data_IF_757784916040
#
_entry.id   IF_757784916040
#
_cell.length_a   1.000
_cell.length_b   1.000
_cell.length_c   1.000
_cell.angle_alpha   90.00
_cell.angle_beta   90.00
_cell.angle_gamma   90.00
#
_symmetry.space_group_name_H-M   'P 1'
#
loop_
_entity.id
_entity.type
_entity.pdbx_description
1 polymer ?
#
# COMPACT_ATOMS: atom_id res chain seq x y z
N UNK A 1 -28.62 4.13 19.20
CA UNK A 1 -28.71 5.28 19.87
C UNK A 1 -29.41 5.06 21.41
N UNK A 2 -29.00 5.34 22.30
CA UNK A 2 -29.71 5.56 23.44
C UNK A 2 -30.60 7.27 23.17
N UNK A 3 -31.70 6.83 24.17
CA UNK A 3 -32.70 8.31 23.87
C UNK A 3 -32.26 9.21 24.85
N UNK A 4 -31.88 8.85 25.96
CA UNK A 4 -31.06 9.79 26.90
C UNK A 4 -29.24 10.05 26.80
N UNK A 5 -29.38 11.21 26.82
CA UNK A 5 -27.81 11.87 26.56
C UNK A 5 -26.47 11.00 27.93
N UNK A 6 -25.68 11.36 27.65
CA UNK A 6 -24.82 10.52 28.65
C UNK A 6 -23.26 12.19 28.73
N UNK A 7 -22.99 12.01 30.20
CA UNK A 7 -22.19 13.04 31.06
C UNK A 7 -21.13 12.61 30.27
N UNK A 8 -20.40 14.14 29.67
CA UNK A 8 -19.05 13.51 28.56
C UNK A 8 -17.89 12.97 28.91
N UNK A 9 -17.75 13.29 30.36
CA UNK A 9 -16.54 12.40 30.95
C UNK A 9 -16.95 10.54 31.25
N UNK A 10 -18.41 10.63 31.00
CA UNK A 10 -18.42 9.22 31.23
C UNK A 10 -18.36 8.26 30.17
N UNK A 11 -19.12 9.13 29.02
CA UNK A 11 -18.33 8.61 27.51
C UNK A 11 -17.13 8.73 27.20
N UNK A 12 -16.19 8.97 27.28
CA UNK A 12 -14.93 9.48 27.30
C UNK A 12 -14.66 8.22 28.03
N UNK A 13 -14.84 8.17 29.52
CA UNK A 13 -13.79 6.87 30.23
C UNK A 13 -14.75 5.57 29.71
N UNK A 14 -16.07 5.02 29.26
CA UNK A 14 -16.34 3.76 28.71
C UNK A 14 -15.75 3.66 27.33
N UNK A 15 -15.43 4.97 26.37
CA UNK A 15 -14.73 4.45 25.14
C UNK A 15 -13.08 4.11 25.13
N UNK A 16 -12.55 4.52 26.29
CA UNK A 16 -11.46 4.57 26.68
C UNK A 16 -11.00 3.13 27.29
N UNK A 17 -11.90 2.72 28.16
CA UNK A 17 -11.46 1.61 28.64
C UNK A 17 -11.79 0.43 27.59
N UNK A 18 -12.71 0.50 26.70
CA UNK A 18 -13.22 -0.35 25.23
C UNK A 18 -11.57 -0.27 24.64
N UNK A 19 -10.95 0.71 24.29
CA UNK A 19 -9.91 1.08 23.48
C UNK A 19 -8.60 0.30 24.23
N UNK A 20 -8.57 0.29 25.36
CA UNK A 20 -7.58 -0.58 25.94
C UNK A 20 -7.58 -2.25 25.83
N UNK A 21 -8.32 -2.62 25.21
CA UNK A 21 -8.14 -3.84 24.61
C UNK A 21 -7.53 -3.92 23.08
N UNK A 22 -6.71 -2.65 22.62
CA UNK A 22 -6.21 -2.63 21.20
C UNK A 22 -4.53 -2.90 21.64
N UNK A 23 -4.16 -3.48 20.60
CA UNK A 23 -3.08 -3.75 20.88
C UNK A 23 -1.92 -2.48 21.01
N UNK A 24 -0.35 -2.82 21.43
CA UNK A 24 0.71 -1.57 20.93
C UNK A 24 1.03 -1.34 19.46
N UNK A 25 0.54 -0.69 19.01
CA UNK A 25 1.13 0.14 17.89
C UNK A 25 2.57 -0.44 17.75
N UNK A 26 3.12 -0.03 18.60
CA UNK A 26 4.79 0.09 18.27
C UNK A 26 5.40 -1.22 18.21
N UNK A 27 4.55 -2.74 18.05
CA UNK A 27 4.66 -4.54 18.36
C UNK A 27 3.80 -4.43 17.28
N UNK A 28 3.11 -3.87 16.53
CA UNK A 28 1.99 -4.16 14.99
C UNK A 28 3.46 -4.09 13.87
N UNK A 29 4.11 -5.62 13.83
CA UNK A 29 4.71 -5.49 12.54
C UNK A 29 4.11 -5.89 11.31
N UNK A 30 3.07 -6.03 11.07
CA UNK A 30 2.21 -6.41 9.78
C UNK A 30 1.80 -5.06 9.00
N UNK A 31 1.92 -3.92 10.07
CA UNK A 31 1.37 -2.75 9.38
C UNK A 31 2.62 -1.95 8.64
N UNK A 32 2.41 -1.25 7.99
CA UNK A 32 3.30 -0.06 7.09
C UNK A 32 3.03 1.59 7.39
N UNK A 33 1.58 1.82 8.47
CA UNK A 33 1.34 3.10 8.93
C UNK A 33 2.05 3.29 10.11
N UNK A 34 2.19 4.87 9.51
CA UNK A 34 3.31 5.56 11.08
C UNK A 34 2.36 5.14 11.95
N UNK A 35 3.12 4.97 13.39
CA UNK A 35 2.41 5.01 14.37
C UNK A 35 3.08 6.39 15.92
N UNK A 36 4.40 6.87 15.01
CA UNK A 36 4.42 7.96 15.74
C UNK A 36 5.21 9.29 14.95
N UNK A 37 4.42 10.52 15.74
CA UNK A 37 4.97 11.40 15.20
C UNK A 37 5.29 12.15 16.23
N UNK A 38 5.93 13.19 15.98
CA UNK A 38 6.87 14.56 17.15
C UNK A 38 5.06 14.86 17.64
N UNK A 39 5.37 15.05 19.33
CA UNK A 39 4.62 16.14 20.20
C UNK A 39 4.13 17.55 19.58
N UNK A 40 4.97 18.17 18.78
CA UNK A 40 4.33 19.53 18.21
C UNK A 40 3.79 19.18 16.46
N UNK A 41 3.63 17.96 16.07
CA UNK A 41 2.89 17.71 15.33
C UNK A 41 1.78 17.47 15.34
N UNK A 42 1.41 16.69 17.02
CA UNK A 42 0.52 16.22 16.82
C UNK A 42 -0.66 17.25 17.88
N UNK A 43 0.23 18.38 18.07
CA UNK A 43 -0.39 19.37 19.00
C UNK A 43 -1.02 20.53 17.54
N UNK A 44 0.04 20.55 16.27
CA UNK A 44 -0.21 21.58 15.08
C UNK A 44 -1.82 20.36 14.93
N UNK A 45 -1.84 19.71 14.92
CA UNK A 45 -2.92 18.70 14.17
C UNK A 45 -4.03 18.80 15.04
N UNK A 46 -4.03 19.13 16.32
CA UNK A 46 -5.09 19.10 17.27
C UNK A 46 -5.34 20.58 16.63
N UNK A 47 -4.74 21.27 17.35
CA UNK A 47 -5.45 22.76 17.11
C UNK A 47 -6.04 23.10 15.78
N UNK A 48 -5.83 22.32 14.36
CA UNK A 48 -6.33 22.22 13.43
C UNK A 48 -7.69 21.40 12.80
N UNK A 49 -8.18 20.59 13.62
CA UNK A 49 -8.79 19.49 13.32
C UNK A 49 -10.23 19.63 12.99
N UNK A 50 -10.50 20.85 13.38
CA UNK A 50 -11.79 21.51 13.03
C UNK A 50 -11.98 21.89 11.50
N UNK A 51 -10.39 21.93 10.69
CA UNK A 51 -10.90 22.46 8.95
C UNK A 51 -10.60 21.58 8.26
N UNK A 52 -11.69 22.01 7.44
CA UNK A 52 -12.16 21.48 6.07
C UNK A 52 -11.12 21.74 4.67
N UNK A 53 -10.54 20.59 4.26
CA UNK A 53 -9.56 20.84 3.32
C UNK A 53 -10.03 21.49 2.09
N UNK A 54 -11.70 21.14 1.42
CA UNK A 54 -12.26 21.67 0.10
C UNK A 54 -12.52 23.43 0.64
N UNK A 55 -12.53 23.94 1.27
CA UNK A 55 -13.14 25.38 2.07
C UNK A 55 -12.12 26.52 2.03
N UNK A 56 -11.86 26.62 1.17
CA UNK A 56 -10.39 27.49 0.38
C UNK A 56 -10.52 28.75 0.99
N UNK A 57 -11.64 29.33 0.43
CA UNK A 57 -11.97 30.78 1.38
C UNK A 57 -11.85 31.16 2.59
N UNK A 58 -12.22 29.65 3.30
CA UNK A 58 -12.20 30.41 4.98
C UNK A 58 -11.08 29.56 5.13
N UNK A 59 -9.88 28.72 4.78
CA UNK A 59 -8.77 28.03 5.17
C UNK A 59 -7.68 27.84 3.81
N UNK A 60 -7.75 29.01 3.22
CA UNK A 60 -6.75 29.17 2.30
C UNK A 60 -5.01 28.63 2.79
N UNK A 61 -4.93 29.30 4.01
CA UNK A 61 -3.68 28.41 4.29
C UNK A 61 -3.20 26.87 4.08
N UNK A 62 -4.58 25.88 4.32
CA UNK A 62 -4.05 24.83 4.17
C UNK A 62 -4.16 24.43 3.19
N UNK A 63 -4.82 24.98 2.29
CA UNK A 63 -4.88 24.84 0.56
C UNK A 63 -3.65 25.22 0.25
N UNK A 64 -3.04 26.17 0.53
CA UNK A 64 -1.79 26.40 0.26
C UNK A 64 -0.59 25.60 0.84
N UNK A 65 -0.37 25.01 2.13
CA UNK A 65 0.05 23.52 2.24
C UNK A 65 -0.01 22.77 2.21
N UNK A 66 -1.37 22.22 1.29
CA UNK A 66 -1.17 21.28 0.40
C UNK A 66 -0.91 21.23 -1.08
N UNK A 67 -0.51 22.42 -1.51
CA UNK A 67 -0.07 22.98 -2.96
C UNK A 67 1.59 22.50 -2.87
N UNK A 68 2.14 22.79 -1.71
CA UNK A 68 3.70 23.00 -1.15
C UNK A 68 3.72 21.62 -0.85
N UNK A 69 3.30 20.67 -0.49
CA UNK A 69 3.36 18.96 -0.14
C UNK A 69 3.19 18.80 -1.96
N UNK A 70 2.36 18.85 -2.57
CA UNK A 70 2.44 18.56 -3.84
C UNK A 70 3.83 18.71 -4.98
N UNK A 71 4.15 20.25 -4.52
CA UNK A 71 5.46 20.54 -5.39
C UNK A 71 6.70 19.57 -4.41
N UNK A 72 6.41 19.49 -3.37
CA UNK A 72 7.98 18.54 -2.98
C UNK A 72 7.65 17.23 -3.23
N UNK A 73 6.46 16.59 -3.31
CA UNK A 73 6.59 15.10 -3.74
C UNK A 73 6.76 15.48 -4.97
N UNK A 74 6.46 15.73 -5.99
CA UNK A 74 6.67 15.92 -7.71
C UNK A 74 7.99 16.20 -7.66
N UNK A 75 8.46 17.55 -6.83
CA UNK A 75 10.29 17.30 -6.91
C UNK A 75 10.86 15.90 -6.60
N UNK A 76 10.71 15.72 -5.96
CA UNK A 76 11.34 14.27 -5.67
C UNK A 76 10.97 13.50 -6.21
N UNK A 77 10.05 12.78 -6.76
CA UNK A 77 9.90 12.23 -7.96
C UNK A 77 10.16 12.70 -9.47
N UNK A 78 11.11 13.73 -9.61
CA UNK A 78 11.76 14.34 -10.98
C UNK A 78 10.93 14.19 -11.46
N UNK A 79 9.30 15.30 -11.26
CA UNK A 79 8.18 15.65 -12.34
C UNK A 79 8.99 16.90 -13.33
N UNK A 80 8.13 16.71 -14.71
CA UNK A 80 8.97 17.53 -15.84
C UNK A 80 8.53 18.95 -15.46
N UNK A 81 9.09 20.09 -14.46
CA UNK A 81 8.27 21.22 -13.84
C UNK A 81 9.67 22.27 -14.57
N UNK A 82 9.16 23.36 -15.38
CA UNK A 82 9.71 23.78 -16.30
C UNK A 82 11.04 25.12 -15.30
N UNK A 83 10.65 25.29 -13.89
CA UNK A 83 11.39 25.97 -13.30
C UNK A 83 10.72 25.45 -11.81
N UNK A 84 12.20 26.60 -10.81
CA UNK A 84 11.36 25.98 -9.41
C UNK A 84 9.80 26.86 -9.20
N UNK A 85 9.48 27.45 -9.46
CA UNK A 85 8.20 28.54 -9.80
C UNK A 85 6.88 27.24 -10.41
N UNK A 86 7.43 26.36 -11.09
CA UNK A 86 6.31 25.72 -11.83
C UNK A 86 5.64 25.14 -10.77
N UNK A 87 4.09 24.54 -10.72
CA UNK A 87 3.25 24.33 -9.83
C UNK A 87 3.35 22.53 -10.67
N UNK A 88 3.16 21.79 -9.58
CA UNK A 88 2.97 20.21 -10.14
C UNK A 88 1.51 20.12 -9.58
N UNK A 89 1.33 18.95 -10.71
CA UNK A 89 0.01 18.62 -10.68
C UNK A 89 -0.52 17.36 -9.91
N UNK A 90 -0.83 17.51 -8.90
CA UNK A 90 -1.64 16.24 -8.29
C UNK A 90 -2.18 16.87 -6.65
N UNK A 91 -2.97 16.46 -6.34
CA UNK A 91 -3.68 16.27 -4.37
C UNK A 91 -3.12 15.72 -3.95
N UNK A 92 -3.53 15.74 -2.49
CA UNK A 92 -3.84 14.76 -1.21
C UNK A 92 -5.15 13.83 -1.70
N UNK A 93 -5.15 12.81 -0.61
CA UNK A 93 -6.01 12.00 -1.32
C UNK A 93 -6.40 11.39 0.72
N UNK A 94 -7.49 10.74 0.89
CA UNK A 94 -7.43 10.36 2.29
C UNK A 94 -6.34 9.08 2.52
N UNK A 95 -5.88 8.74 1.03
CA UNK A 95 -4.70 7.73 0.90
C UNK A 95 -4.64 6.61 -0.13
N UNK A 96 -3.49 6.16 -0.23
CA UNK A 96 -3.53 5.90 -2.01
C UNK A 96 -3.90 4.78 -2.62
N UNK A 97 -5.32 4.16 -2.04
CA UNK A 97 -6.30 3.73 -2.70
C UNK A 97 -7.46 5.00 -3.35
N UNK A 98 -7.70 5.81 -2.81
CA UNK A 98 -8.19 7.10 -3.77
C UNK A 98 -6.99 7.65 -4.53
N UNK A 99 -5.91 7.67 -4.44
CA UNK A 99 -4.80 8.40 -5.22
C UNK A 99 -5.05 7.24 -6.92
N UNK A 100 -4.61 5.71 -6.45
CA UNK A 100 -4.71 4.59 -7.58
C UNK A 100 -6.07 4.97 -8.14
N UNK A 101 -7.49 4.88 -7.47
CA UNK A 101 -8.38 4.78 -8.36
C UNK A 101 -8.73 6.46 -9.45
N UNK A 102 -7.92 7.64 -8.77
CA UNK A 102 -7.82 8.32 -9.48
C UNK A 102 -6.99 8.47 -10.88
N UNK A 103 -5.93 7.72 -10.80
CA UNK A 103 -5.08 7.09 -11.69
C UNK A 103 -5.81 6.49 -12.81
N UNK A 104 -6.20 5.47 -12.44
CA UNK A 104 -6.52 4.57 -13.05
C UNK A 104 -8.18 5.14 -13.98
N UNK A 105 -8.63 5.79 -13.09
CA UNK A 105 -10.00 6.80 -13.90
C UNK A 105 -9.14 7.48 -14.88
N UNK A 106 -8.87 8.43 -14.57
CA UNK A 106 -7.82 9.44 -15.51
C UNK A 106 -6.92 8.95 -16.57
N UNK A 107 -6.47 7.64 -16.62
CA UNK A 107 -5.60 6.73 -17.87
C UNK A 107 -7.16 5.98 -18.65
N UNK A 108 -7.98 5.45 -18.22
CA UNK A 108 -8.95 5.20 -18.84
C UNK A 108 -9.65 6.06 -19.69
N UNK A 109 -9.90 7.27 -19.11
CA UNK A 109 -10.65 8.52 -19.20
C UNK A 109 -9.87 8.68 -21.06
N UNK A 110 -8.18 9.05 -20.92
CA UNK A 110 -7.57 9.53 -21.75
C UNK A 110 -7.62 8.51 -23.03
N UNK A 111 -7.19 7.05 -22.65
CA UNK A 111 -7.35 6.40 -23.38
C UNK A 111 -8.53 6.08 -24.17
N UNK A 112 -9.78 6.49 -23.56
CA UNK A 112 -11.46 6.39 -24.53
C UNK A 112 -11.60 7.51 -25.10
N UNK A 113 -10.61 8.90 -24.86
CA UNK A 113 -10.58 10.01 -25.52
C UNK A 113 -10.20 9.94 -26.96
N UNK A 114 -8.94 9.40 -26.41
CA UNK A 114 -7.90 8.67 -28.08
C UNK A 114 -8.43 7.81 -28.59
N UNK A 115 -9.04 6.91 -28.34
CA UNK A 115 -9.98 6.13 -29.03
C UNK A 115 -10.83 6.94 -29.86
N UNK A 116 -11.77 7.24 -29.46
CA UNK A 116 -12.91 8.17 -29.91
C UNK A 116 -12.51 9.31 -31.11
N UNK A 117 -11.29 9.89 -30.46
CA UNK A 117 -10.45 10.55 -31.51
C UNK A 117 -10.11 10.05 -32.76
N UNK A 118 -9.70 8.48 -32.62
CA UNK A 118 -9.43 7.95 -33.96
C UNK A 118 -10.56 7.03 -34.23
N UNK A 119 -11.51 7.15 -34.08
CA UNK A 119 -12.36 6.39 -34.57
C UNK A 119 -12.75 4.97 -34.49
N UNK A 120 -12.01 4.55 -33.59
CA UNK A 120 -11.76 3.00 -32.93
C UNK A 120 -12.69 2.87 -31.92
N UNK A 121 -13.04 1.45 -31.98
CA UNK A 121 -13.45 1.40 -30.43
C UNK A 121 -12.97 0.92 -29.37
N UNK A 122 -13.84 1.38 -28.22
CA UNK A 122 -13.57 2.20 -26.98
C UNK A 122 -14.60 1.28 -25.72
N UNK A 123 -14.78 0.34 -26.30
CA UNK A 123 -15.64 -0.43 -25.59
C UNK A 123 -15.12 -1.43 -23.97
N UNK A 124 -13.95 -1.97 -24.77
CA UNK A 124 -13.52 -2.94 -23.77
C UNK A 124 -12.12 -2.02 -23.73
N UNK A 125 -11.76 -1.64 -22.38
CA UNK A 125 -10.01 -1.45 -22.09
C UNK A 125 -10.01 -2.37 -20.99
N UNK A 126 -8.87 -2.62 -21.03
CA UNK A 126 -8.03 -3.17 -20.43
C UNK A 126 -6.82 -2.80 -19.65
N UNK A 127 -6.52 -3.36 -18.17
CA UNK A 127 -5.32 -2.66 -17.35
C UNK A 127 -4.40 -3.85 -17.18
N UNK A 128 -2.95 -4.00 -17.38
CA UNK A 128 -1.74 -5.17 -17.32
C UNK A 128 -0.88 -4.73 -15.82
N UNK A 129 -0.94 -5.41 -14.98
CA UNK A 129 -0.40 -5.43 -13.92
C UNK A 129 -0.20 -6.68 -13.22
N UNK A 130 0.81 -6.78 -12.31
CA UNK A 130 0.70 -8.26 -11.22
C UNK A 130 0.17 -8.96 -10.69
N UNK A 131 -0.29 -9.87 -10.45
CA UNK A 131 -1.24 -10.44 -9.78
C UNK A 131 -0.68 -10.03 -8.13
N UNK A 132 0.25 -9.84 -7.67
CA UNK A 132 0.42 -9.31 -6.39
C UNK A 132 0.33 -8.21 -5.87
N UNK A 133 -0.91 -7.19 -6.94
CA UNK A 133 -1.19 -6.12 -6.65
C UNK A 133 -1.67 -5.75 -5.57
N UNK A 134 -2.04 -4.41 -4.75
CA UNK A 134 -3.38 -4.58 -3.80
C UNK A 134 -4.33 -4.46 -4.37
N UNK A 135 -5.40 -4.56 -3.23
CA UNK A 135 -6.69 -5.20 -3.55
C UNK A 135 -7.61 -3.78 -4.39
N UNK A 136 -7.08 -2.34 -4.29
CA UNK A 136 -7.72 -1.34 -4.31
C UNK A 136 -7.51 -1.16 -6.03
N UNK A 137 -6.22 -2.15 -6.65
CA UNK A 137 -6.19 -1.89 -8.13
C UNK A 137 -6.88 -3.14 -8.55
N UNK A 138 -7.93 -4.03 -8.05
CA UNK A 138 -8.71 -4.96 -8.55
C UNK A 138 -10.28 -4.14 -8.38
N UNK A 139 -9.81 -3.58 -7.28
CA UNK A 139 -11.47 -2.73 -6.88
C UNK A 139 -11.55 -1.79 -8.25
N UNK A 140 -10.43 -1.12 -8.44
CA UNK A 140 -10.65 -0.13 -9.44
C UNK A 140 -11.00 -0.70 -11.38
N UNK A 141 -10.35 -1.72 -11.43
CA UNK A 141 -10.39 -2.77 -12.75
C UNK A 141 -11.97 -2.72 -12.50
N UNK A 142 -12.68 -3.45 -11.25
CA UNK A 142 -14.20 -4.16 -11.38
C UNK A 142 -15.05 -2.71 -11.58
N UNK A 143 -14.89 -1.61 -10.38
CA UNK A 143 -15.86 -0.77 -10.64
C UNK A 143 -15.49 0.33 -11.89
N UNK A 144 -14.59 0.36 -12.44
CA UNK A 144 -14.65 1.23 -13.93
C UNK A 144 -14.55 0.76 -14.93
N UNK A 145 -15.33 -1.05 -14.85
CA UNK A 145 -15.21 -1.57 -15.69
C UNK A 145 -14.19 -1.86 -16.76
N UNK A 146 -12.95 -2.49 -16.02
CA UNK A 146 -11.43 -2.62 -17.06
C UNK A 146 -11.58 -3.99 -16.69
N UNK A 147 -10.98 -4.59 -17.99
CA UNK A 147 -10.30 -6.22 -17.89
C UNK A 147 -9.10 -6.48 -17.37
N UNK A 148 -8.58 -7.06 -15.80
CA UNK A 148 -7.33 -7.13 -15.77
C UNK A 148 -6.72 -8.11 -16.39
N UNK A 149 -5.53 -7.81 -16.53
CA UNK A 149 -4.75 -8.57 -17.54
C UNK A 149 -3.47 -8.58 -16.18
N UNK A 150 -3.17 -10.14 -15.81
CA UNK A 150 -2.36 -10.18 -14.70
C UNK A 150 -0.95 -10.95 -15.42
N UNK A 151 0.09 -10.59 -15.00
CA UNK A 151 1.23 -11.31 -14.72
C UNK A 151 1.21 -11.95 -13.33
N UNK A 152 1.36 -13.30 -13.55
CA UNK A 152 1.60 -13.88 -12.33
C UNK A 152 3.22 -14.37 -11.94
N UNK A 153 2.96 -14.86 -10.35
CA UNK A 153 4.12 -14.90 -9.85
C UNK A 153 4.71 -16.65 -10.29
N UNK A 154 5.76 -16.80 -10.51
CA UNK A 154 6.30 -18.53 -10.08
C UNK A 154 7.36 -18.23 -9.17
N UNK A 155 7.56 -19.43 -9.17
CA UNK A 155 8.40 -19.78 -8.20
C UNK A 155 10.00 -19.37 -8.41
N UNK A 156 10.88 -18.21 -7.22
CA UNK A 156 11.22 -17.91 -7.46
C UNK A 156 11.24 -16.38 -8.93
N UNK A 157 10.12 -16.24 -9.22
CA UNK A 157 10.14 -14.56 -9.62
C UNK A 157 8.51 -14.17 -8.73
N UNK A 158 8.76 -13.40 -7.60
CA UNK A 158 7.46 -12.85 -7.05
C UNK A 158 7.68 -11.66 -7.35
N UNK A 159 8.32 -10.50 -7.56
CA UNK A 159 8.15 -9.22 -8.35
C UNK A 159 7.53 -9.72 -10.62
N UNK A 160 6.91 -8.93 -10.73
CA UNK A 160 7.00 -8.60 -12.68
C UNK A 160 8.31 -8.44 -13.11
N UNK A 161 8.05 -9.94 -13.73
CA UNK A 161 8.65 -9.61 -15.09
C UNK A 161 8.50 -8.59 -16.16
N UNK A 162 9.76 -7.70 -16.26
CA UNK A 162 9.07 -6.53 -17.99
C UNK A 162 8.55 -7.64 -19.29
N UNK A 163 9.25 -8.58 -19.69
CA UNK A 163 9.15 -8.86 -20.72
C UNK A 163 7.82 -9.26 -21.19
N UNK A 164 7.52 -10.17 -19.76
CA UNK A 164 6.20 -11.35 -19.96
C UNK A 164 5.00 -10.22 -19.80
N UNK A 165 5.28 -9.38 -18.58
CA UNK A 165 4.35 -8.62 -18.54
C UNK A 165 4.03 -7.37 -19.72
N UNK A 166 4.57 -6.99 -20.53
CA UNK A 166 4.88 -5.89 -21.65
C UNK A 166 4.32 -6.71 -22.78
N UNK A 167 4.37 -8.22 -23.04
CA UNK A 167 3.67 -8.84 -23.78
C UNK A 167 2.03 -9.20 -23.69
N UNK A 168 1.75 -9.22 -22.69
CA UNK A 168 0.38 -8.76 -22.25
C UNK A 168 -0.69 -7.26 -22.83
N UNK A 169 0.41 -6.57 -23.22
CA UNK A 169 0.01 -5.34 -23.67
C UNK A 169 -0.36 -5.07 -25.03
N UNK A 170 -1.85 -4.72 -25.15
CA UNK A 170 -2.44 -4.19 -26.43
C UNK A 170 -2.62 -3.04 -26.85
N UNK A 171 -3.28 -2.42 -28.28
CA UNK A 171 -4.22 -1.29 -28.38
C UNK A 171 -5.39 -1.03 -27.04
N UNK A 172 -6.07 -1.73 -26.76
CA UNK A 172 -6.74 -1.51 -25.76
C UNK A 172 -6.37 -1.60 -23.91
N UNK A 173 -5.04 -1.27 -24.49
CA UNK A 173 -4.52 -1.64 -22.90
C UNK A 173 -4.45 0.23 -22.46
N UNK A 174 -5.56 0.35 -21.55
CA UNK A 174 -5.08 2.16 -21.03
C UNK A 174 -4.15 2.51 -19.83
N UNK A 175 -3.88 1.26 -19.36
CA UNK A 175 -2.92 1.70 -18.18
C UNK A 175 -1.99 0.51 -18.08
N UNK A 176 -0.52 1.02 -18.05
CA UNK A 176 0.26 -0.43 -17.42
C UNK A 176 0.72 -0.48 -15.91
N UNK A 177 0.91 -1.23 -14.81
CA UNK A 177 0.82 -0.72 -13.44
C UNK A 177 2.49 -1.38 -12.96
N UNK A 178 2.95 -0.57 -12.64
CA UNK A 178 4.20 -0.85 -11.86
C UNK A 178 4.50 -1.10 -10.24
N UNK A 179 4.57 -1.74 -9.45
CA UNK A 179 4.80 -1.59 -8.13
C UNK A 179 6.25 -1.23 -7.64
N UNK A 180 6.13 -0.04 -6.66
CA UNK A 180 7.24 0.05 -6.43
C UNK A 180 7.33 -0.20 -4.54
N UNK A 181 7.96 -1.21 -4.53
CA UNK A 181 7.67 -2.39 -3.39
C UNK A 181 6.32 -2.89 -2.52
N UNK A 182 6.02 -4.61 -3.49
CA UNK A 182 5.88 -5.52 -3.34
C UNK A 182 4.93 -5.74 -1.69
N UNK A 183 4.03 -5.68 -1.35
CA UNK A 183 3.52 -6.17 -0.03
C UNK A 183 3.76 -7.44 0.55
N UNK A 184 4.67 -8.27 -0.44
CA UNK A 184 4.58 -9.44 -0.53
C UNK A 184 6.45 -10.11 0.80
N UNK A 185 6.87 -9.02 -0.46
CA UNK A 185 8.45 -9.57 -0.15
C UNK A 185 9.45 -8.06 -0.40
N UNK A 186 8.36 -7.02 -0.55
CA UNK A 186 8.96 -5.70 -0.72
C UNK A 186 9.79 -5.11 -2.24
N UNK A 187 10.14 -6.10 -2.88
CA UNK A 187 10.66 -5.91 -4.17
C UNK A 187 10.34 -4.62 -4.81
N UNK A 188 10.98 -3.86 -5.60
CA UNK A 188 11.06 -3.13 -6.20
C UNK A 188 10.38 -3.73 -7.50
N UNK A 189 9.41 -3.74 -8.43
CA UNK A 189 9.41 -3.95 -9.45
C UNK A 189 10.42 -2.86 -10.92
N UNK A 190 10.92 -3.25 -12.03
CA UNK A 190 11.49 -2.98 -12.69
C UNK A 190 11.11 -1.94 -13.64
N UNK A 191 10.41 -0.43 -13.02
CA UNK A 191 9.88 0.06 -14.25
C UNK A 191 10.87 0.74 -15.13
N UNK A 192 11.97 0.99 -15.06
CA UNK A 192 13.10 1.24 -15.95
C UNK A 192 12.72 0.78 -17.05
N UNK A 193 12.69 -0.97 -16.99
CA UNK A 193 12.84 -1.75 -18.20
C UNK A 193 12.09 -1.76 -18.94
N UNK A 194 10.46 -1.67 -17.69
CA UNK A 194 9.39 -2.07 -18.68
C UNK A 194 8.84 -0.51 -19.27
N UNK A 195 9.26 0.44 -19.16
CA UNK A 195 9.09 1.86 -19.77
C UNK A 195 10.11 1.41 -20.93
N UNK A 196 11.13 0.99 -21.45
CA UNK A 196 11.89 0.74 -22.67
C UNK A 196 11.17 0.23 -23.45
N UNK A 197 10.74 -1.26 -22.85
CA UNK A 197 10.08 -2.53 -23.44
C UNK A 197 8.88 -1.71 -23.79
N UNK A 198 7.77 -0.78 -22.87
CA UNK A 198 6.56 -0.32 -23.74
C UNK A 198 7.36 0.78 -24.97
N UNK A 199 7.97 1.77 -24.44
CA UNK A 199 8.33 2.52 -25.52
C UNK A 199 8.59 1.91 -26.96
N UNK A 200 9.49 0.45 -26.77
CA UNK A 200 9.67 0.08 -28.11
C UNK A 200 8.02 -0.52 -28.39
N UNK A 201 7.47 -0.96 -28.02
CA UNK A 201 6.78 -1.73 -28.53
C UNK A 201 5.12 -0.90 -29.04
N UNK A 202 5.28 0.02 -28.06
CA UNK A 202 4.12 1.03 -28.63
C UNK A 202 4.23 1.94 -29.87
N UNK A 203 6.15 2.24 -30.06
CA UNK A 203 6.20 2.43 -31.51
C UNK A 203 6.39 1.94 -32.61
N UNK A 204 6.07 0.38 -32.66
CA UNK A 204 6.45 -0.85 -33.42
C UNK A 204 4.75 -0.75 -34.05
N UNK A 205 3.63 -0.90 -33.01
CA UNK A 205 2.25 -1.03 -33.04
C UNK A 205 2.11 -0.07 -33.79
N UNK A 206 2.07 1.17 -33.26
CA UNK A 206 1.30 2.45 -33.30
C UNK A 206 0.26 2.46 -32.19
N UNK A 207 0.29 2.74 -31.07
CA UNK A 207 -0.30 3.31 -30.24
C UNK A 207 0.19 3.61 -28.66
N UNK A 208 -0.46 4.13 -27.65
CA UNK A 208 0.00 4.68 -26.90
C UNK A 208 -0.19 3.94 -25.39
N UNK A 209 0.15 3.10 -24.50
CA UNK A 209 0.81 2.78 -23.35
C UNK A 209 0.98 3.13 -22.46
N UNK A 210 0.83 3.97 -21.03
CA UNK A 210 1.62 4.62 -20.36
C UNK A 210 1.66 3.72 -18.81
N UNK A 211 2.79 4.39 -17.97
CA UNK A 211 2.82 3.57 -16.97
C UNK A 211 2.42 4.29 -15.42
N UNK A 212 1.39 4.04 -14.58
CA UNK A 212 1.23 4.15 -13.44
C UNK A 212 2.34 3.56 -12.56
N UNK A 213 2.89 4.06 -11.58
CA UNK A 213 3.50 3.94 -10.63
C UNK A 213 2.60 3.78 -9.09
N UNK A 214 2.70 2.25 -8.61
CA UNK A 214 2.00 2.27 -7.45
C UNK A 214 3.28 2.19 -6.40
N UNK A 215 3.45 3.23 -5.77
CA UNK A 215 4.66 3.93 -5.16
C UNK A 215 3.87 3.75 -3.53
N UNK A 216 3.03 3.42 -3.43
CA UNK A 216 1.92 3.55 -1.85
C UNK A 216 3.12 3.30 -0.49
N UNK A 217 4.32 2.15 -0.55
CA UNK A 217 4.79 2.46 0.27
C UNK A 217 6.43 2.55 0.32
N UNK A 218 7.07 2.28 -1.60
CA UNK A 218 8.45 2.73 -1.89
C UNK A 218 8.48 4.20 -2.02
N UNK A 219 7.50 5.07 -2.70
CA UNK A 219 8.12 6.45 -2.78
C UNK A 219 8.55 6.91 -1.99
N UNK A 220 8.26 7.25 -0.81
CA UNK A 220 9.41 7.73 0.37
C UNK A 220 10.43 6.96 0.86
N UNK A 221 10.75 5.96 0.00
CA UNK A 221 12.24 5.40 0.30
C UNK A 221 12.72 4.90 -0.55
N UNK A 222 12.70 4.63 -1.74
CA UNK A 222 13.74 4.97 -2.84
C UNK A 222 14.40 5.85 -2.97
N UNK A 223 13.83 7.24 -3.29
CA UNK A 223 14.21 8.28 -3.91
C UNK A 223 15.93 8.79 -2.57
N UNK A 224 15.86 7.91 -1.43
CA UNK A 224 16.69 8.28 -0.42
C UNK A 224 17.48 7.39 -0.33
N UNK A 225 17.32 6.34 -0.10
CA UNK A 225 18.05 5.30 -0.03
C UNK A 225 19.00 4.16 -1.59
N UNK A 226 17.95 4.80 -2.82
CA UNK A 226 18.46 4.07 -3.96
C UNK A 226 18.39 5.37 -5.02
N UNK A 227 19.26 6.54 -5.03
CA UNK A 227 18.61 7.73 -5.73
C UNK A 227 18.32 7.24 -7.26
N UNK A 228 19.90 6.55 -7.73
CA UNK A 228 19.73 6.26 -8.87
C UNK A 228 19.06 5.40 -9.86
N UNK A 229 18.17 4.63 -8.67
CA UNK A 229 17.29 3.96 -8.97
C UNK A 229 16.11 4.44 -10.40
N UNK A 230 16.04 4.30 -11.22
CA UNK A 230 15.10 5.19 -12.25
C UNK A 230 13.25 4.26 -12.25
N UNK A 231 12.75 4.76 -11.55
CA UNK A 231 11.16 3.95 -11.45
C UNK A 231 10.07 5.37 -11.72
N UNK A 232 10.58 6.65 -11.46
CA UNK A 232 9.96 7.92 -11.49
C UNK A 232 9.47 8.69 -12.61
N UNK A 233 9.21 10.22 -12.49
CA UNK A 233 9.14 10.64 -13.65
C UNK A 233 10.45 11.25 -14.75
N UNK A 234 11.57 10.85 -14.14
CA UNK A 234 12.85 10.40 -15.41
C UNK A 234 12.60 9.72 -16.68
N UNK A 235 11.40 8.29 -16.45
CA UNK A 235 11.32 7.98 -17.37
C UNK A 235 9.58 8.19 -18.45
N UNK A 236 10.01 8.54 -19.50
CA UNK A 236 8.51 9.67 -20.43
C UNK A 236 7.44 8.51 -20.18
N UNK A 237 7.18 7.01 -19.95
CA UNK A 237 6.21 6.35 -20.18
C UNK A 237 5.51 6.28 -18.61
N UNK A 238 6.11 7.08 -17.75
CA UNK A 238 5.46 7.31 -16.23
C UNK A 238 4.50 8.32 -16.47
N UNK A 239 3.50 8.02 -16.28
CA UNK A 239 2.44 9.43 -16.61
C UNK A 239 1.96 9.94 -14.99
N UNK A 240 1.68 8.93 -14.17
CA UNK A 240 1.45 9.37 -12.99
C UNK A 240 1.92 8.20 -11.57
N UNK A 241 2.09 8.85 -10.72
CA UNK A 241 2.35 8.29 -9.23
C UNK A 241 1.36 8.40 -7.97
N UNK A 242 1.57 7.53 -7.50
CA UNK A 242 0.72 7.59 -6.08
C UNK A 242 1.91 7.30 -4.99
N UNK A 243 1.92 8.16 -3.49
CA UNK A 243 2.38 7.43 -2.49
C UNK A 243 1.28 7.38 -1.22
N UNK A 244 1.64 6.80 -0.21
CA UNK A 244 0.93 7.46 1.09
C UNK A 244 2.07 7.58 2.21
N UNK A 245 1.11 9.11 2.19
CA UNK A 245 1.98 9.62 2.95
C UNK A 245 2.08 9.42 4.70
N UNK A 246 1.04 8.49 5.03
CA UNK A 246 0.94 7.72 6.02
C UNK A 246 1.56 6.39 6.39
N UNK A 247 2.46 6.18 5.58
CA UNK A 247 3.80 5.00 5.61
C UNK A 247 4.59 5.37 5.78
N UNK A 248 5.83 5.56 4.77
CA UNK A 248 7.24 6.09 5.26
C UNK A 248 6.96 7.54 4.71
N UNK A 249 6.20 8.33 4.80
CA UNK A 249 6.17 9.70 4.55
C UNK A 249 5.52 9.77 5.90
N UNK A 250 5.56 9.03 6.74
CA UNK A 250 6.02 9.60 8.40
C UNK A 250 4.99 10.70 9.12
N UNK A 251 3.76 10.46 8.61
CA UNK A 251 2.54 11.05 8.79
C UNK A 251 1.10 10.08 9.60
N UNK A 252 0.76 10.81 10.35
CA UNK A 252 -0.44 9.69 11.05
C UNK A 252 -1.44 9.43 9.66
N UNK A 253 -2.30 7.62 9.60
CA UNK A 253 -3.40 7.68 9.10
C UNK A 253 -4.07 8.28 8.72
N UNK A 254 -4.28 8.56 7.20
CA UNK A 254 -5.73 9.62 6.88
C UNK A 254 -4.74 10.13 5.36
N UNK A 255 -3.71 10.09 5.02
CA UNK A 255 -2.89 11.08 3.87
C UNK A 255 -2.38 9.89 3.07
N UNK A 256 -3.08 10.57 1.69
CA UNK A 256 -1.87 9.66 0.64
C UNK A 256 -2.06 10.99 -0.72
N UNK A 257 -1.29 10.83 -1.54
CA UNK A 257 -1.05 11.58 -2.65
C UNK A 257 -0.83 10.97 -4.41
N UNK A 258 -1.00 11.56 -4.65
CA UNK A 258 -1.32 11.23 -6.37
C UNK A 258 -0.60 12.63 -6.96
N UNK A 259 0.31 11.98 -7.83
CA UNK A 259 1.05 13.43 -8.74
C UNK A 259 0.89 12.95 -10.29
N UNK A 260 0.74 13.54 -11.07
CA UNK A 260 0.45 13.59 -12.77
C UNK A 260 1.86 14.33 -13.00
N UNK A 261 2.07 13.51 -14.46
CA UNK A 261 3.64 13.67 -15.16
C UNK A 261 3.10 15.87 -15.65
N UNK A 262 1.54 15.56 -16.22
CA UNK A 262 1.49 16.73 -16.98
C UNK A 262 -0.49 16.68 -17.13
N UNK A 263 -0.95 18.06 -17.42
CA UNK A 263 -2.21 18.15 -17.56
C UNK A 263 -2.61 17.26 -18.37
N UNK A 264 -2.16 16.63 -19.33
CA UNK A 264 -2.50 15.98 -20.34
C UNK A 264 -2.84 14.54 -19.45
N UNK A 265 -2.67 14.23 -18.66
CA UNK A 265 -2.97 12.84 -18.09
C UNK A 265 -3.92 12.81 -17.50
N UNK A 266 -4.43 13.96 -17.25
CA UNK A 266 -5.65 14.35 -16.38
C UNK A 266 -6.79 15.58 -17.38
N UNK A 267 -7.89 14.20 -17.68
CA UNK A 267 -8.65 14.75 -18.22
C UNK A 267 -9.70 16.13 -17.97
N UNK A 268 -9.88 17.34 -18.87
CA UNK A 268 -10.57 18.03 -17.84
C UNK A 268 -12.04 17.53 -17.67
N UNK A 269 -12.64 16.36 -18.14
CA UNK A 269 -13.62 16.26 -17.89
C UNK A 269 -14.14 15.64 -16.55
N UNK A 270 -12.84 15.24 -15.87
CA UNK A 270 -12.74 14.94 -14.83
C UNK A 270 -12.48 16.00 -13.65
N UNK A 271 -12.31 17.02 -13.98
CA UNK A 271 -12.19 18.32 -13.04
C UNK A 271 -13.98 19.26 -12.98
N UNK A 272 -14.27 19.15 -11.73
CA UNK A 272 -15.74 19.93 -11.66
C UNK A 272 -14.81 20.89 -11.03
N UNK A 273 -15.68 22.44 -11.17
CA UNK A 273 -15.78 23.20 -10.95
C UNK A 273 -16.84 23.57 -10.14
N UNK A 274 -16.37 24.50 -8.96
CA UNK A 274 -17.61 24.25 -7.73
C UNK A 274 -17.76 26.17 -7.47
N UNK A 275 -18.77 26.71 -7.34
CA UNK A 275 -18.66 28.04 -6.76
C UNK A 275 -19.31 28.71 -5.66
N UNK A 276 -20.13 27.66 -5.06
CA UNK A 276 -20.89 27.55 -4.04
C UNK A 276 -19.86 27.99 -2.33
N UNK A 277 -18.83 27.98 -2.60
CA UNK A 277 -18.18 27.77 -1.20
C UNK A 277 -17.36 29.32 -1.45
N UNK A 278 -17.57 30.18 -1.95
CA UNK A 278 -17.44 31.54 -1.56
C UNK A 278 -16.67 32.17 -2.88
N UNK A 279 -15.52 31.40 -3.49
CA UNK A 279 -14.67 31.64 -4.70
C UNK A 279 -14.86 29.94 -5.67
N UNK A 280 -14.79 30.19 -7.18
CA UNK A 280 -14.70 29.28 -7.71
C UNK A 280 -13.42 28.76 -7.79
N UNK A 281 -13.45 26.91 -7.46
CA UNK A 281 -12.56 26.37 -7.55
C UNK A 281 -12.55 24.66 -7.77
N UNK A 282 -11.72 24.38 -8.70
CA UNK A 282 -11.34 23.30 -9.04
C UNK A 282 -11.48 22.03 -8.51
N UNK A 283 -12.39 20.83 -8.45
CA UNK A 283 -12.11 19.44 -7.72
C UNK A 283 -11.57 18.21 -8.60
N UNK A 284 -11.19 17.50 -8.45
CA UNK A 284 -10.91 16.30 -8.81
C UNK A 284 -10.84 15.13 -8.37
N UNK A 285 -10.94 15.14 -6.81
CA UNK A 285 -10.78 13.71 -6.06
C UNK A 285 -11.98 13.53 -5.79
N UNK A 286 -11.98 12.00 -5.29
CA UNK A 286 -12.97 11.20 -5.10
C UNK A 286 -14.19 11.41 -3.81
N UNK A 287 -12.96 12.34 -2.85
CA UNK A 287 -13.25 12.55 -1.65
C UNK A 287 -13.67 14.27 -2.00
N UNK A 288 -14.68 14.85 -1.24
CA UNK A 288 -15.15 16.43 -1.98
C UNK A 288 -14.43 16.58 -0.12
N UNK A 289 -15.46 16.81 0.85
CA UNK A 289 -15.49 16.86 2.19
C UNK A 289 -13.82 16.13 2.76
N UNK A 290 -12.70 16.59 2.95
CA UNK A 290 -11.50 15.79 4.02
C UNK A 290 -11.05 17.19 4.59
N UNK A 291 -10.26 15.86 6.20
CA UNK A 291 -9.94 16.54 7.15
C UNK A 291 -7.92 17.31 6.56
N UNK A 292 -8.26 18.59 6.60
CA UNK A 292 -7.33 19.32 6.34
C UNK A 292 -5.74 18.79 7.79
N UNK A 293 -6.06 18.40 8.40
CA UNK A 293 -4.94 17.89 9.72
C UNK A 293 -3.66 17.32 9.30
N UNK A 294 -4.14 16.15 8.23
CA UNK A 294 -3.28 14.98 7.78
C UNK A 294 -2.17 15.95 6.63
N UNK A 295 -2.59 17.10 5.94
CA UNK A 295 -1.54 17.99 4.99
C UNK A 295 -1.03 18.42 6.34
N UNK A 296 -1.55 19.39 7.01
CA UNK A 296 -0.70 19.45 8.41
C UNK A 296 0.50 18.83 8.76
N UNK A 297 -0.25 17.60 8.94
CA UNK A 297 1.14 16.82 9.92
C UNK A 297 2.12 16.18 8.68
N UNK A 298 1.57 16.32 7.45
CA UNK A 298 2.83 15.71 6.57
C UNK A 298 3.53 17.19 6.14
N UNK A 299 3.04 18.10 5.89
CA UNK A 299 4.08 19.32 5.73
C UNK A 299 4.98 19.39 6.67
N UNK A 300 4.47 19.58 7.50
CA UNK A 300 5.34 19.57 9.04
C UNK A 300 6.79 18.08 8.79
N UNK A 301 6.62 17.50 8.69
CA UNK A 301 7.35 16.22 8.35
C UNK A 301 8.68 17.06 7.31
N UNK A 302 8.32 17.23 6.15
CA UNK A 302 8.82 18.33 4.91
C UNK A 302 9.60 18.83 5.70
N UNK A 303 8.89 19.96 6.87
CA UNK A 303 9.59 20.98 7.01
C UNK A 303 10.81 20.63 8.24
N UNK A 304 10.78 19.80 9.14
CA UNK A 304 11.05 19.19 10.17
C UNK A 304 12.24 18.44 9.82
N UNK A 305 12.10 17.29 8.78
CA UNK A 305 12.80 16.28 9.00
C UNK A 305 13.85 16.94 7.01
N UNK A 306 13.45 17.20 6.37
CA UNK A 306 13.89 18.28 5.21
C UNK A 306 14.68 16.48 4.22
N UNK A 307 15.48 16.29 3.33
CA UNK A 307 15.62 15.26 1.93
C UNK A 307 16.93 14.45 3.63
N UNK A 308 17.46 15.06 4.20
CA UNK A 308 18.79 14.88 5.16
C UNK A 308 17.98 13.90 6.57
N UNK A 309 17.04 14.53 6.81
CA UNK A 309 16.27 13.56 7.64
C UNK A 309 15.68 12.26 7.46
N UNK A 310 15.03 12.91 6.38
CA UNK A 310 14.33 11.39 5.52
C UNK A 310 15.68 10.14 5.40
N UNK A 311 16.43 10.64 4.82
CA UNK A 311 17.61 9.86 3.99
C UNK A 311 18.15 9.11 5.58
N UNK A 312 18.34 9.47 6.73
CA UNK A 312 18.85 9.15 7.81
C UNK A 312 17.77 8.02 8.59
N UNK A 313 16.51 8.55 8.14
CA UNK A 313 15.31 7.63 8.78
C UNK A 313 15.84 6.59 8.08
N UNK A 314 15.01 6.04 6.45
CA UNK A 314 15.24 5.16 5.73
C UNK A 314 16.68 4.43 5.60
N UNK A 315 17.71 4.94 5.38
CA UNK A 315 18.75 4.30 5.87
C UNK A 315 18.80 3.55 7.15
N UNK A 316 18.63 4.03 8.29
CA UNK A 316 18.33 3.23 9.85
C UNK A 316 17.49 2.14 9.47
N UNK A 317 16.12 2.69 8.66
CA UNK A 317 14.77 1.11 8.65
C UNK A 317 15.50 0.19 7.98
N UNK A 318 16.53 0.67 6.60
CA UNK A 318 17.19 -0.34 5.97
C UNK A 318 17.95 -1.09 6.60
N UNK A 319 19.22 -0.42 7.58
CA UNK A 319 20.17 -0.99 7.77
C UNK A 319 19.34 -1.96 9.16
N UNK A 320 18.45 -1.98 9.77
CA UNK A 320 18.11 -2.28 10.97
C UNK A 320 17.21 -3.56 10.38
N UNK A 321 16.01 -3.45 9.25
CA UNK A 321 16.07 -4.74 8.34
C UNK A 321 16.59 -5.62 7.98
N UNK A 322 18.29 -5.06 7.10
CA UNK A 322 18.73 -6.01 7.14
C UNK A 322 19.92 -7.05 7.89
N UNK A 323 19.76 -6.24 9.36
CA UNK A 323 20.35 -7.29 10.16
C UNK A 323 19.32 -7.88 10.67
N UNK A 324 17.72 -7.47 10.49
CA UNK A 324 17.20 -8.54 11.16
C UNK A 324 16.91 -9.86 10.00
N UNK A 325 17.18 -9.73 9.17
CA UNK A 325 16.98 -10.85 8.09
C UNK A 325 18.27 -11.25 8.52
N UNK A 326 19.62 -11.04 8.45
CA UNK A 326 20.61 -11.90 9.25
C UNK A 326 20.45 -12.44 10.38
N UNK A 327 19.38 -12.37 11.08
CA UNK A 327 19.71 -13.06 12.39
C UNK A 327 18.45 -13.79 12.65
N UNK A 328 17.15 -13.73 11.81
CA UNK A 328 16.08 -14.54 11.64
C UNK A 328 17.11 -15.70 10.31
N UNK A 329 17.67 -15.73 9.67
CA UNK A 329 18.70 -16.65 8.55
C UNK A 329 19.83 -17.31 9.67
N UNK A 330 19.88 -16.96 10.96
CA UNK A 330 20.67 -17.26 11.74
C UNK A 330 20.18 -18.86 12.83
N UNK A 331 18.53 -18.24 12.65
CA UNK A 331 17.85 -19.33 13.53
C UNK A 331 18.52 -20.75 13.26
N UNK A 332 18.16 -21.59 14.36
CA UNK A 332 18.51 -23.36 14.03
C UNK A 332 19.49 -23.11 13.10
N UNK A 333 20.80 -22.86 13.39
CA UNK A 333 22.10 -23.10 12.51
C UNK A 333 22.04 -22.56 10.96
N UNK A 334 21.27 -21.72 10.59
CA UNK A 334 20.54 -22.03 9.28
C UNK A 334 19.57 -22.52 8.54
N UNK A 335 19.45 -23.32 9.08
CA UNK A 335 18.67 -24.74 8.16
C UNK A 335 17.07 -24.20 8.79
N UNK A 336 16.46 -23.51 9.50
CA UNK A 336 15.12 -23.34 9.62
C UNK A 336 14.10 -22.36 8.39
N UNK A 337 15.02 -21.42 7.87
CA UNK A 337 14.59 -20.43 8.00
C UNK A 337 14.94 -19.85 5.93
N UNK A 338 14.44 -19.22 5.09
CA UNK A 338 14.76 -18.83 3.90
C UNK A 338 14.24 -17.39 3.68
N UNK A 339 15.24 -16.43 3.54
CA UNK A 339 14.42 -15.42 3.32
C UNK A 339 14.18 -15.20 1.83
N UNK A 340 12.82 -13.92 2.28
CA UNK A 340 11.93 -13.89 1.06
C UNK A 340 11.84 -12.79 0.57
N UNK A 341 12.56 -11.63 1.11
CA UNK A 341 12.59 -9.99 1.26
C UNK A 341 13.54 -9.86 0.41
N UNK A 342 13.99 -8.49 -0.56
CA UNK A 342 14.56 -8.03 -1.56
C UNK A 342 15.94 -8.01 -0.48
N UNK A 343 17.10 -7.69 -1.08
CA UNK A 343 18.27 -7.25 -0.73
C UNK A 343 17.97 -6.02 0.24
N UNK A 344 18.90 -5.59 0.83
CA UNK A 344 18.75 -4.19 1.20
C UNK A 344 18.91 -3.30 0.24
N UNK A 345 18.47 -2.31 0.49
CA UNK A 345 18.20 -1.46 -0.99
C UNK A 345 17.64 -1.45 -2.24
N UNK A 346 17.19 -2.79 -2.77
CA UNK A 346 16.57 -3.37 -4.19
C UNK A 346 15.17 -3.42 -3.47
N UNK A 347 14.33 -2.61 -2.31
CA UNK A 347 13.43 -2.79 -1.72
C UNK A 347 12.73 -2.35 -0.63
N UNK A 348 11.26 -2.31 0.08
CA UNK A 348 11.14 -2.07 1.11
C UNK A 348 12.03 -2.05 2.47
N UNK A 349 11.69 -1.92 3.91
CA UNK A 349 12.44 -1.98 4.55
C UNK A 349 11.85 -3.11 5.42
N UNK A 350 11.96 -3.81 5.18
CA UNK A 350 10.92 -5.31 5.60
C UNK A 350 11.88 -6.12 5.99
N UNK A 351 11.26 -7.66 6.58
CA UNK A 351 11.66 -8.89 6.60
C UNK A 351 10.91 -10.13 6.36
N UNK A 352 10.45 -10.42 4.92
CA UNK A 352 9.86 -11.50 4.75
C UNK A 352 10.55 -12.46 4.62
N UNK A 353 10.44 -14.26 5.11
CA UNK A 353 10.79 -15.24 5.56
C UNK A 353 9.60 -16.40 5.55
N UNK A 354 10.29 -17.53 5.34
CA UNK A 354 9.21 -18.58 5.60
C UNK A 354 10.47 -19.74 6.51
N UNK A 355 9.45 -20.36 6.49
CA UNK A 355 10.41 -22.24 6.86
C UNK A 355 10.31 -23.00 5.82
N UNK A 356 12.01 -23.02 5.30
CA UNK A 356 12.36 -24.26 4.32
C UNK A 356 13.02 -25.43 4.68
N UNK A 357 13.01 -25.76 5.93
CA UNK A 357 13.35 -27.18 6.72
C UNK A 357 12.26 -28.13 6.33
N UNK A 358 12.12 -29.36 5.89
CA UNK A 358 11.07 -30.14 6.05
C UNK A 358 10.83 -31.03 7.08
N UNK A 359 9.79 -31.15 7.31
CA UNK A 359 9.25 -32.71 8.39
C UNK A 359 9.11 -31.74 9.44
N UNK A 360 9.29 -30.33 9.77
CA UNK A 360 8.78 -29.63 10.60
C UNK A 360 7.20 -29.76 11.20
N UNK A 361 6.84 -29.90 12.58
CA UNK A 361 5.86 -29.76 12.82
C UNK A 361 4.70 -28.46 13.19
N UNK A 362 5.24 -27.80 12.71
CA UNK A 362 4.44 -26.70 13.06
C UNK A 362 4.50 -25.41 11.19
N UNK A 363 3.79 -24.49 11.61
CA UNK A 363 4.45 -24.05 10.02
C UNK A 363 4.08 -22.09 10.93
N UNK A 364 4.10 -21.03 9.43
CA UNK A 364 4.72 -19.87 9.87
C UNK A 364 3.17 -19.27 10.95
N UNK A 365 1.91 -19.95 10.97
CA UNK A 365 0.92 -19.38 11.65
C UNK A 365 0.72 -19.94 12.83
N UNK A 366 1.94 -20.87 13.20
CA UNK A 366 1.89 -21.23 14.63
C UNK A 366 2.78 -20.32 15.45
N UNK A 367 4.18 -20.11 14.08
CA UNK A 367 4.81 -18.74 15.03
C UNK A 367 4.37 -17.52 15.43
N UNK A 368 3.52 -16.90 13.94
CA UNK A 368 2.67 -16.27 14.60
C UNK A 368 2.00 -16.01 15.87
N UNK A 369 1.43 -17.12 15.90
CA UNK A 369 0.28 -17.11 16.88
C UNK A 369 0.80 -17.10 18.36
N UNK A 370 2.70 -18.02 18.74
CA UNK A 370 3.25 -17.85 19.57
C UNK A 370 3.59 -16.24 20.21
N UNK A 371 3.94 -15.70 18.72
CA UNK A 371 4.98 -14.40 18.96
C UNK A 371 3.33 -13.34 19.40
N UNK A 372 2.17 -13.62 19.12
CA UNK A 372 1.04 -12.94 19.68
C UNK A 372 1.07 -13.19 21.03
N UNK A 373 1.07 -14.08 21.76
CA UNK A 373 1.30 -14.16 23.50
C UNK A 373 1.89 -13.04 23.93
N UNK A 374 3.31 -12.98 23.40
CA UNK A 374 4.20 -11.65 23.99
C UNK A 374 3.86 -10.46 23.23
N UNK A 375 2.13 -10.07 22.91
CA UNK A 375 2.19 -9.04 22.19
C UNK A 375 2.71 -8.34 20.77
N UNK A 376 3.42 -9.09 19.80
CA UNK A 376 3.42 -8.93 18.45
C UNK A 376 3.17 -9.62 17.56
N UNK A 377 2.27 -8.19 17.03
CA UNK A 377 1.35 -8.87 15.61
C UNK A 377 2.19 -8.70 14.82
N UNK A 378 2.91 -10.44 14.22
CA UNK A 378 3.43 -10.96 13.17
C UNK A 378 2.61 -11.59 12.86
N UNK A 379 2.41 -11.19 10.92
CA UNK A 379 1.33 -11.32 10.07
C UNK A 379 2.36 -12.70 9.28
N UNK A 380 1.32 -14.32 9.27
CA UNK A 380 1.75 -15.50 9.10
C UNK A 380 0.41 -15.38 7.63
N UNK A 381 1.03 -14.79 6.40
CA UNK A 381 0.45 -15.08 5.12
C UNK A 381 0.61 -15.66 3.66
N UNK A 382 -0.21 -16.68 3.04
CA UNK A 382 -0.32 -17.41 1.87
C UNK A 382 0.59 -15.57 0.62
N UNK A 383 1.48 -16.56 -0.19
CA UNK A 383 1.85 -15.44 -1.29
C UNK A 383 0.52 -15.39 -2.28
N UNK A 384 1.13 -14.56 -3.13
CA UNK A 384 0.44 -14.36 -4.29
C UNK A 384 -0.58 -15.49 -5.34
N UNK A 385 -1.78 -15.25 -6.28
CA UNK A 385 -1.86 -16.55 -7.21
C UNK A 385 -0.56 -17.35 -7.70
N UNK A 386 -1.06 -18.57 -8.07
CA UNK A 386 0.10 -19.53 -8.25
C UNK A 386 1.28 -19.77 -7.71
N UNK A 387 1.32 -19.23 -6.57
CA UNK A 387 2.52 -19.41 -5.75
C UNK A 387 1.68 -19.44 -4.45
N UNK A 388 0.41 -19.34 -4.27
CA UNK A 388 -0.26 -19.31 -2.68
C UNK A 388 0.04 -20.46 -1.77
N UNK A 389 0.32 -21.41 -2.17
CA UNK A 389 0.90 -22.69 -1.11
C UNK A 389 2.09 -21.85 -0.55
N UNK A 390 3.10 -21.30 -0.59
CA UNK A 390 4.08 -20.51 -0.11
C UNK A 390 3.75 -20.12 1.12
N UNK A 391 3.64 -20.11 2.20
CA UNK A 391 3.31 -18.98 3.46
C UNK A 391 4.67 -18.52 3.76
N UNK A 392 4.55 -17.45 4.32
CA UNK A 392 5.13 -16.24 4.73
C UNK A 392 4.78 -15.81 6.13
N UNK A 393 6.40 -15.53 6.91
CA UNK A 393 5.97 -14.18 7.92
C UNK A 393 6.71 -12.87 7.21
N UNK A 394 5.80 -11.93 8.07
CA UNK A 394 6.85 -10.70 7.62
C UNK A 394 6.84 -9.60 8.67
N UNK A 395 8.00 -9.02 9.05
CA UNK A 395 7.86 -7.72 9.88
C UNK A 395 8.51 -6.75 8.98
N UNK A 396 7.77 -5.83 9.04
CA UNK A 396 8.14 -4.21 8.73
C UNK A 396 8.25 -3.48 9.56
N UNK A 397 9.76 -3.19 9.31
CA UNK A 397 10.78 -2.28 9.68
C UNK A 397 9.90 -0.80 9.59
N UNK A 398 9.46 -0.13 10.96
CA UNK A 398 8.96 1.04 10.32
C UNK A 398 10.03 2.51 11.53
N UNK A 399 9.82 3.31 11.69
CA UNK A 399 10.03 4.62 12.35
C UNK A 399 10.62 4.10 13.90
N UNK A 400 9.26 3.65 14.64
CA UNK A 400 9.75 3.43 15.81
C UNK A 400 10.26 1.66 16.04
N UNK A 401 10.83 1.05 15.29
CA UNK A 401 11.18 -0.20 15.27
C UNK A 401 12.89 -0.06 15.81
N UNK A 402 13.33 0.39 17.06
CA UNK A 402 14.63 0.54 17.22
C UNK A 402 15.26 -1.20 17.17
N UNK A 403 16.85 -0.64 17.30
CA UNK A 403 17.80 -1.98 17.17
C UNK A 403 17.21 -2.72 18.51
N UNK A 404 17.47 -1.70 19.87
CA UNK A 404 17.24 -2.85 20.64
C UNK A 404 15.56 -3.57 20.85
N UNK A 405 14.57 -2.86 20.30
CA UNK A 405 13.09 -3.74 19.88
C UNK A 405 13.66 -4.64 18.78
N UNK A 406 14.34 -5.06 18.06
CA UNK A 406 14.81 -5.65 17.29
C UNK A 406 15.23 -6.57 17.99
N UNK A 407 16.25 -6.18 18.56
CA UNK A 407 17.19 -7.48 19.15
C UNK A 407 15.53 -8.06 20.42
N UNK A 408 15.62 -7.89 20.77
CA UNK A 408 13.71 -8.33 22.10
C UNK A 408 12.97 -9.20 20.56
N UNK A 409 13.05 -8.65 19.66
CA UNK A 409 12.21 -9.64 18.87
C UNK A 409 12.82 -10.56 18.05
N UNK A 410 14.30 -10.24 18.33
CA UNK A 410 14.91 -11.53 17.63
C UNK A 410 14.77 -12.69 18.82
N UNK A 411 15.14 -12.17 19.93
CA UNK A 411 15.09 -13.12 21.33
C UNK A 411 13.54 -14.20 21.53
N UNK A 412 12.77 -13.47 21.33
CA UNK A 412 11.27 -13.76 21.02
C UNK A 412 10.85 -14.85 20.08
N UNK A 413 11.56 -14.41 18.76
CA UNK A 413 11.23 -15.55 17.86
C UNK A 413 12.23 -16.92 17.93
N UNK A 414 13.35 -17.06 18.70
CA UNK A 414 14.09 -18.25 19.07
C UNK A 414 13.31 -18.44 19.92
N UNK A 415 12.82 -17.80 20.87
CA UNK A 415 12.03 -18.97 22.21
C UNK A 415 10.59 -19.60 21.55
N UNK A 416 10.08 -18.56 20.64
CA UNK A 416 8.87 -19.13 19.78
C UNK A 416 9.07 -20.49 18.85
N UNK A 417 10.23 -20.81 18.56
CA UNK A 417 10.84 -21.74 17.41
C UNK A 417 11.13 -23.03 18.62
N UNK A 418 11.43 -22.44 19.48
CA UNK A 418 11.93 -23.34 20.11
C UNK A 418 11.40 -24.22 21.02
N UNK A 419 10.40 -23.37 21.67
CA UNK A 419 8.63 -24.05 21.92
C UNK A 419 8.02 -24.66 21.72
N UNK A 420 8.38 -24.42 19.86
CA UNK A 420 7.43 -25.21 18.86
C UNK A 420 7.93 -26.30 18.49
N UNK A 421 9.16 -26.04 18.36
CA UNK A 421 10.44 -27.51 18.69
C UNK A 421 9.83 -28.62 19.70
N UNK A 422 9.49 -28.37 20.64
CA UNK A 422 9.42 -28.80 21.87
C UNK A 422 8.07 -29.77 22.13
N UNK A 423 7.55 -28.88 21.72
CA UNK A 423 5.98 -28.89 22.49
C UNK A 423 5.38 -30.25 21.42
N UNK A 424 4.43 -30.69 22.40
CA UNK A 424 3.25 -31.77 21.69
C UNK A 424 3.10 -31.33 19.96
N UNK A 425 2.83 -32.41 19.41
CA UNK A 425 1.94 -32.24 18.00
C UNK A 425 0.51 -32.12 17.69
N UNK A 426 -0.06 -32.42 18.75
CA UNK A 426 -1.12 -32.10 18.74
C UNK A 426 -1.12 -30.35 18.91
N UNK A 427 -0.46 -29.73 19.79
CA UNK A 427 0.03 -28.21 20.04
C UNK A 427 0.00 -27.73 19.21
N UNK A 428 1.41 -27.83 18.49
CA UNK A 428 2.02 -27.55 16.87
C UNK A 428 0.56 -27.51 15.87
N UNK A 429 -0.09 -28.87 16.11
CA UNK A 429 -1.54 -28.68 14.63
C UNK A 429 -2.54 -27.69 15.04
N UNK A 430 -2.69 -27.37 16.43
CA UNK A 430 -3.90 -26.83 16.83
C UNK A 430 -3.32 -25.36 16.82
N UNK A 431 -1.88 -24.92 16.85
CA UNK A 431 -1.48 -23.79 16.44
C UNK A 431 -1.59 -23.02 15.44
N UNK A 432 -1.29 -24.31 14.50
CA UNK A 432 -1.30 -23.94 12.65
C UNK A 432 -2.41 -23.65 12.08
N UNK A 433 -3.87 -24.21 12.99
CA UNK A 433 -5.00 -24.68 12.53
C UNK A 433 -5.86 -23.11 13.36
N UNK A 434 -5.12 -22.23 14.50
CA UNK A 434 -5.69 -21.16 14.94
C UNK A 434 -6.30 -20.04 14.29
N UNK A 435 -5.36 -20.01 12.97
CA UNK A 435 -5.67 -18.74 12.23
C UNK A 435 -5.75 -18.69 10.37
N UNK A 436 -5.33 -19.84 9.61
CA UNK A 436 -5.69 -20.97 8.70
C UNK A 436 -7.39 -21.27 8.99
N UNK A 437 -8.03 -20.33 8.13
CA UNK A 437 -9.53 -20.25 7.77
C UNK A 437 -9.19 -21.69 6.83
N UNK A 438 -9.46 -22.56 6.74
CA UNK A 438 -9.59 -23.23 5.50
C UNK A 438 -10.78 -22.95 4.78
N UNK A 439 -10.46 -21.98 3.93
CA UNK A 439 -11.33 -21.37 2.58
C UNK A 439 -11.78 -22.66 1.89
N UNK A 440 -12.95 -23.11 2.12
CA UNK A 440 -13.28 -24.33 1.15
C UNK A 440 -13.47 -23.61 -0.05
N UNK A 441 -12.75 -23.69 -1.02
CA UNK A 441 -12.83 -23.28 -2.34
C UNK A 441 -12.86 -21.64 -2.71
N UNK A 442 -11.80 -20.80 -2.84
CA UNK A 442 -11.37 -19.39 -3.18
C UNK A 442 -11.44 -19.91 -5.04
N UNK A 443 -12.62 -20.53 -5.50
CA UNK A 443 -12.92 -20.60 -6.86
C UNK A 443 -12.41 -18.92 -7.52
N UNK A 444 -11.63 -19.52 -8.59
CA UNK A 444 -11.11 -18.35 -9.20
C UNK A 444 -12.47 -17.51 -9.39
N UNK A 445 -12.96 -16.42 -9.71
CA UNK A 445 -13.35 -15.66 -10.11
C UNK A 445 -13.91 -15.52 -11.69
N UNK A 446 -13.46 -15.78 -12.24
CA UNK A 446 -12.49 -16.09 -13.72
C UNK A 446 -12.63 -17.13 -14.71
N UNK A 447 -14.22 -17.86 -13.66
CA UNK A 447 -14.45 -19.05 -14.42
C UNK A 447 -15.97 -18.71 -14.95
N UNK A 448 -16.81 -18.58 -15.77
CA UNK A 448 -18.58 -18.36 -16.06
C UNK A 448 -18.89 -19.67 -14.90
N UNK A 449 -19.52 -19.56 -13.74
CA UNK A 449 -20.33 -20.46 -13.23
C UNK A 449 -21.39 -20.68 -13.96
N UNK A 450 -22.22 -22.06 -14.24
CA UNK A 450 -23.27 -22.57 -14.63
C UNK A 450 -24.66 -22.15 -13.61
N UNK A 451 -24.93 -21.24 -13.81
CA UNK A 451 -26.30 -20.69 -12.25
C UNK A 451 -27.04 -21.93 -12.21
N UNK A 452 -27.17 -22.68 -11.65
CA UNK A 452 -28.29 -23.46 -10.56
C UNK A 452 -28.81 -23.02 -9.53
N UNK A 453 -29.91 -22.15 -9.79
CA UNK A 453 -30.74 -21.35 -8.57
C UNK A 453 -30.84 -22.13 -7.38
N UNK A 454 -30.04 -22.66 -6.31
CA UNK A 454 -30.70 -22.88 -5.14
C UNK A 454 -31.11 -21.91 -4.05
N UNK A 455 -32.28 -21.90 -3.71
CA UNK A 455 -32.85 -21.57 -2.77
C UNK A 455 -32.10 -21.03 -1.67
N UNK A 456 -31.78 -20.12 -1.31
CA UNK A 456 -31.48 -20.08 0.43
C UNK A 456 -32.66 -19.70 1.32
N UNK A 457 -33.11 -20.47 2.48
CA UNK A 457 -34.08 -20.24 3.49
C UNK A 457 -33.52 -18.66 3.79
N UNK A 458 -34.50 -17.94 4.24
CA UNK A 458 -34.67 -17.22 5.12
C UNK A 458 -34.55 -17.32 6.90
N UNK A 459 -33.48 -17.25 7.13
CA UNK A 459 -33.14 -17.09 8.45
C UNK A 459 -32.72 -15.71 9.25
N UNK A 460 -33.34 -14.75 10.15
CA UNK A 460 -32.52 -13.94 10.41
C UNK A 460 -31.89 -14.04 11.57
N UNK A 461 -30.10 -13.83 11.33
CA UNK A 461 -29.67 -13.65 11.86
C UNK A 461 -28.73 -12.08 12.07
N UNK A 462 -29.18 -11.74 13.48
CA UNK A 462 -28.74 -10.37 13.86
C UNK A 462 -27.04 -10.44 13.93
N UNK A 463 -26.71 -9.84 13.15
CA UNK A 463 -24.91 -10.16 13.22
C UNK A 463 -24.48 -8.81 14.09
N UNK A 464 -24.25 -10.07 15.11
CA UNK A 464 -23.02 -9.13 16.66
C UNK A 464 -21.83 -9.06 16.11
N UNK A 465 -21.13 -8.27 17.18
CA UNK A 465 -20.11 -8.08 16.58
C UNK A 465 -18.94 -9.05 16.94
N UNK A 466 -19.42 -10.26 17.31
CA UNK A 466 -18.99 -11.11 17.55
C UNK A 466 -18.27 -12.16 16.48
N UNK A 467 -19.27 -11.73 15.12
CA UNK A 467 -19.05 -12.83 13.73
C UNK A 467 -17.58 -13.13 12.88
N UNK A 468 -16.78 -11.73 13.08
CA UNK A 468 -16.12 -12.16 12.09
C UNK A 468 -13.80 -12.27 12.85
N UNK A 469 -14.25 -12.58 14.07
CA UNK A 469 -12.97 -12.73 14.98
C UNK A 469 -11.84 -13.44 13.38
N UNK A 470 -11.07 -13.34 12.45
CA UNK A 470 -10.12 -14.11 11.73
C UNK A 470 -9.93 -14.08 10.08
N UNK A 471 -11.26 -13.06 9.65
CA UNK A 471 -11.38 -12.68 8.02
C UNK A 471 -10.59 -11.10 8.32
N UNK A 472 -9.67 -10.84 8.26
CA UNK A 472 -8.74 -10.36 7.88
C UNK A 472 -7.79 -10.23 6.59
N UNK A 473 -8.62 -9.94 5.32
CA UNK A 473 -7.52 -9.65 3.98
C UNK A 473 -6.98 -8.63 3.97
N UNK A 474 -6.16 -8.16 3.48
CA UNK A 474 -5.54 -7.05 3.43
C UNK A 474 -4.57 -6.64 4.90
N UNK A 475 -3.23 -6.74 4.62
CA UNK A 475 -2.51 -6.19 5.27
C UNK A 475 -2.32 -4.71 3.92
N UNK A 476 -2.80 -3.79 4.99
CA UNK A 476 -2.59 -2.42 4.51
C UNK A 476 -1.12 -2.07 4.81
#
# INVERSE_FOLDING_TARGET
MNEEEMDPRSAARLISDELLMDGNPSLNLASFVTTYMEPEAEKLMMDNMSKNLIDHEEYPAIAELESRCVNHIARLFNAPLDDENSEALGASTVGSSEAIMLAVLAAKRKWKLARKAAGKDYSNPNIVMSAAVHCVLEKAANYFEIEPRYWYCSQGKYALDPQEAVDLVDENTCLFVCILGTTYTGEYENVEKCSELLDAKCKKEGYEVYIHVDGASGAFVAPFVSPELKWDFRLPRVCSINTSGHKFGLAFAGVGWVIFRSRDFLPQELIFTVDYLGAPQESYTLNFSKSGVQVVGQYYQFLRLGKSGYRAIMDNLTNTAAWVAEQVAKIDNGDLFEIMSAEPKKGLPLVAWRIKKENVGYDEYAIAAHMRQRGWILPAYSMAPHVHDLKLLRAVIREDFSKSRAEVFIRDLKEAVHYLENAPREVQKHMSKGNGNDHPDQKNPHHPANHSKKQRPHGTETHSLRGSHGKTHAVC
#
